data_IF_043377058276
#
_entry.id   IF_043377058276
#
_cell.length_a   1.000
_cell.length_b   1.000
_cell.length_c   1.000
_cell.angle_alpha   90.00
_cell.angle_beta   90.00
_cell.angle_gamma   90.00
#
_symmetry.space_group_name_H-M   'P 1'
#
loop_
_entity.id
_entity.type
_entity.pdbx_description
1 polymer ?
#
# COMPACT_ATOMS: atom_id res chain seq x y z
N UNK A 1 -16.00 77.55 51.18
CA UNK A 1 -17.53 77.11 50.99
C UNK A 1 -17.91 77.18 49.72
N UNK A 2 -18.43 75.42 49.17
CA UNK A 2 -19.43 75.31 48.58
C UNK A 2 -19.86 76.52 47.44
N UNK A 3 -20.08 76.03 45.82
CA UNK A 3 -19.85 74.95 45.22
C UNK A 3 -20.48 75.46 43.85
N UNK A 4 -19.92 75.03 42.39
CA UNK A 4 -20.07 75.42 41.56
C UNK A 4 -21.46 73.86 40.70
N UNK A 5 -22.34 75.02 40.04
CA UNK A 5 -23.11 73.97 39.74
C UNK A 5 -23.37 73.73 37.79
N UNK A 6 -23.22 72.37 37.30
CA UNK A 6 -22.73 71.82 36.48
C UNK A 6 -24.37 71.39 35.40
N UNK A 7 -25.30 71.92 35.06
CA UNK A 7 -26.15 71.66 34.01
C UNK A 7 -26.17 70.46 33.19
N UNK A 8 -27.03 69.02 33.42
CA UNK A 8 -26.42 68.14 32.79
C UNK A 8 -28.10 68.30 31.71
N UNK A 9 -27.71 68.55 30.36
CA UNK A 9 -28.75 68.59 29.40
C UNK A 9 -28.93 67.41 28.90
N UNK A 10 -30.56 66.33 29.49
CA UNK A 10 -31.43 65.34 28.88
C UNK A 10 -31.68 65.27 27.85
N UNK A 11 -30.67 64.58 26.71
CA UNK A 11 -31.39 64.09 25.48
C UNK A 11 -32.76 63.01 25.75
N UNK A 12 -33.67 63.28 25.00
CA UNK A 12 -34.67 62.73 24.68
C UNK A 12 -34.59 61.57 23.61
N UNK A 13 -34.38 59.77 23.54
CA UNK A 13 -34.22 58.68 22.63
C UNK A 13 -35.48 58.97 22.21
N UNK A 14 -36.12 59.22 20.81
CA UNK A 14 -37.42 58.99 20.27
C UNK A 14 -37.14 57.22 19.72
N UNK A 15 -38.35 56.44 20.40
CA UNK A 15 -38.61 55.08 19.93
C UNK A 15 -38.50 54.63 18.72
N UNK A 16 -37.79 54.64 17.88
CA UNK A 16 -38.09 53.77 16.31
C UNK A 16 -38.93 52.80 16.37
N UNK A 17 -40.30 52.57 15.75
CA UNK A 17 -41.15 51.79 15.33
C UNK A 17 -40.73 50.46 14.60
N UNK A 18 -40.54 48.86 15.04
CA UNK A 18 -39.78 48.14 14.48
C UNK A 18 -40.57 47.82 13.09
N UNK A 19 -41.52 48.59 12.33
CA UNK A 19 -42.15 47.89 11.05
C UNK A 19 -41.26 49.10 10.30
N UNK A 20 -40.56 49.88 10.34
CA UNK A 20 -39.63 50.58 9.52
C UNK A 20 -38.25 49.49 9.25
N UNK A 21 -37.70 49.03 10.32
CA UNK A 21 -36.66 48.01 9.55
C UNK A 21 -36.53 47.35 8.77
N UNK A 22 -38.45 46.66 8.90
CA UNK A 22 -38.45 45.89 7.61
C UNK A 22 -38.55 45.94 6.20
N UNK A 23 -38.44 47.87 5.51
CA UNK A 23 -38.72 47.81 4.66
C UNK A 23 -37.40 47.96 4.01
N UNK A 24 -36.31 48.02 4.91
CA UNK A 24 -35.12 48.26 4.48
C UNK A 24 -34.48 47.09 3.37
N UNK A 25 -34.55 45.81 3.72
CA UNK A 25 -34.55 44.47 2.96
C UNK A 25 -35.09 44.08 1.81
N UNK A 26 -35.80 44.78 1.34
CA UNK A 26 -36.22 44.61 -0.09
C UNK A 26 -35.99 45.83 -0.91
N UNK A 27 -35.30 45.98 -2.07
CA UNK A 27 -34.65 46.92 -2.55
C UNK A 27 -35.23 46.47 -3.82
N UNK A 28 -36.08 47.16 -3.87
CA UNK A 28 -37.07 47.36 -5.25
C UNK A 28 -37.19 48.88 -5.45
N UNK A 29 -36.37 49.29 -5.97
CA UNK A 29 -36.58 50.88 -6.36
C UNK A 29 -36.06 51.06 -8.23
N UNK A 30 -37.27 50.66 -8.89
CA UNK A 30 -36.94 51.05 -10.57
C UNK A 30 -36.56 52.95 -10.43
N UNK A 31 -35.41 52.79 -11.22
CA UNK A 31 -35.16 54.99 -11.71
C UNK A 31 -34.19 55.47 -10.98
N UNK A 32 -33.17 54.94 -11.47
CA UNK A 32 -31.89 55.87 -11.76
C UNK A 32 -30.77 54.84 -11.64
N UNK A 33 -30.33 54.63 -13.11
CA UNK A 33 -28.89 53.93 -13.68
C UNK A 33 -27.85 54.91 -13.70
N UNK A 34 -27.22 54.63 -12.54
CA UNK A 34 -25.60 54.80 -12.46
C UNK A 34 -25.15 54.55 -14.28
N UNK A 35 -24.85 55.78 -14.80
CA UNK A 35 -23.49 55.25 -15.99
C UNK A 35 -22.32 54.36 -15.60
N UNK A 36 -22.63 52.80 -15.55
CA UNK A 36 -21.21 52.13 -15.03
C UNK A 36 -20.06 52.43 -15.98
N UNK A 37 -19.08 52.92 -15.81
CA UNK A 37 -18.24 53.36 -16.10
C UNK A 37 -17.52 51.63 -16.65
N UNK A 38 -17.14 51.27 -18.08
CA UNK A 38 -17.03 49.80 -18.58
C UNK A 38 -15.58 49.74 -17.62
N UNK A 39 -15.29 48.48 -17.07
CA UNK A 39 -14.09 47.95 -16.88
C UNK A 39 -13.53 48.64 -17.58
N UNK A 40 -12.12 48.83 -17.49
CA UNK A 40 -11.05 48.86 -18.79
C UNK A 40 -10.77 47.40 -18.82
N UNK A 41 -10.85 47.73 -20.36
CA UNK A 41 -10.46 46.06 -20.99
C UNK A 41 -9.42 45.53 -20.90
N UNK A 42 -8.39 45.82 -19.95
CA UNK A 42 -7.26 45.19 -19.72
C UNK A 42 -7.09 44.41 -18.86
N UNK A 43 -8.64 43.62 -18.19
CA UNK A 43 -8.24 42.80 -17.05
C UNK A 43 -8.71 41.36 -18.23
N UNK A 44 -9.49 41.45 -18.65
CA UNK A 44 -10.16 40.48 -19.68
C UNK A 44 -8.85 40.08 -20.41
N UNK A 45 -8.07 40.28 -20.90
CA UNK A 45 -6.83 40.38 -21.89
C UNK A 45 -5.71 40.14 -21.13
N UNK A 46 -5.63 39.61 -20.16
CA UNK A 46 -4.53 39.16 -19.22
C UNK A 46 -4.85 37.71 -19.42
N UNK A 47 -5.75 37.26 -18.99
CA UNK A 47 -6.16 35.44 -18.93
C UNK A 47 -5.63 34.69 -20.34
N UNK A 48 -5.57 35.67 -21.78
CA UNK A 48 -5.12 35.00 -22.63
C UNK A 48 -3.28 35.09 -22.35
N UNK A 49 -2.81 36.26 -22.46
CA UNK A 49 -1.19 36.33 -22.16
C UNK A 49 -0.09 35.02 -21.41
N UNK A 50 -1.07 34.41 -20.67
CA UNK A 50 -0.47 33.55 -19.57
C UNK A 50 -0.71 31.60 -20.72
N UNK A 51 -1.40 31.99 -21.72
CA UNK A 51 -1.87 29.94 -22.10
C UNK A 51 0.17 30.10 -22.57
N UNK A 52 1.00 30.53 -23.08
CA UNK A 52 2.56 30.61 -23.18
C UNK A 52 3.68 29.94 -21.84
N UNK A 53 3.09 29.15 -21.21
CA UNK A 53 4.61 28.41 -20.54
C UNK A 53 5.77 27.82 -21.12
N UNK A 54 7.10 27.97 -21.20
CA UNK A 54 8.06 27.33 -21.84
C UNK A 54 7.51 25.94 -22.14
N UNK A 55 8.10 25.62 -23.56
CA UNK A 55 8.07 24.60 -23.97
C UNK A 55 8.36 23.25 -23.43
N UNK A 56 8.31 23.16 -22.17
CA UNK A 56 9.78 22.02 -21.92
C UNK A 56 8.84 20.75 -21.17
N UNK A 57 7.07 20.87 -20.60
CA UNK A 57 6.42 20.11 -20.14
C UNK A 57 5.18 19.71 -20.50
N UNK A 58 4.67 19.07 -21.56
CA UNK A 58 3.54 18.77 -22.32
C UNK A 58 2.09 18.52 -21.37
N UNK A 59 2.58 18.01 -20.04
CA UNK A 59 1.04 17.92 -19.20
C UNK A 59 0.41 19.52 -18.92
N UNK A 60 -0.94 19.07 -19.04
CA UNK A 60 -1.90 19.78 -18.15
C UNK A 60 -2.37 19.90 -16.65
N UNK A 61 -2.63 20.73 -16.37
CA UNK A 61 -2.87 20.74 -14.78
C UNK A 61 -4.61 20.48 -14.43
N UNK A 62 -4.51 19.28 -14.32
CA UNK A 62 -5.72 19.06 -13.47
C UNK A 62 -6.58 19.42 -12.51
N UNK A 63 -6.40 19.99 -11.47
CA UNK A 63 -6.96 20.67 -10.60
C UNK A 63 -7.35 21.82 -11.19
N UNK A 64 -6.59 22.76 -11.77
CA UNK A 64 -7.10 24.10 -12.43
C UNK A 64 -8.41 23.76 -13.87
N UNK A 65 -7.95 22.67 -14.61
CA UNK A 65 -8.59 22.27 -15.57
C UNK A 65 -10.39 22.03 -14.96
N UNK A 66 -10.18 20.84 -14.44
CA UNK A 66 -11.67 20.95 -12.76
C UNK A 66 -12.37 21.68 -12.61
N UNK A 67 -11.42 22.68 -11.49
CA UNK A 67 -11.87 23.41 -10.69
C UNK A 67 -11.86 24.93 -10.87
N UNK A 68 -11.35 24.99 -12.19
CA UNK A 68 -11.07 26.70 -13.00
C UNK A 68 -10.25 27.70 -11.60
N UNK A 69 -9.50 26.77 -11.08
CA UNK A 69 -8.56 27.30 -9.85
C UNK A 69 -7.15 26.43 -9.34
N UNK A 70 -6.39 26.71 -9.36
CA UNK A 70 -5.05 25.96 -9.40
C UNK A 70 -4.31 26.79 -7.74
N UNK A 71 -3.76 25.77 -6.82
CA UNK A 71 -3.17 26.65 -5.16
C UNK A 71 -1.98 26.66 -6.09
N UNK A 72 -1.22 26.68 -7.29
CA UNK A 72 -0.11 27.03 -7.32
C UNK A 72 -0.24 28.51 -8.30
N UNK A 73 -1.58 28.77 -7.95
CA UNK A 73 -1.90 30.19 -9.36
C UNK A 73 -1.07 29.78 -10.68
N UNK A 74 0.11 30.90 -10.77
CA UNK A 74 0.95 31.24 -12.36
C UNK A 74 2.34 30.51 -12.03
N UNK A 75 2.68 29.61 -10.73
CA UNK A 75 3.95 29.16 -10.68
C UNK A 75 4.02 27.82 -10.75
N UNK A 76 2.16 27.23 -11.40
CA UNK A 76 2.06 26.33 -11.51
C UNK A 76 2.97 25.03 -12.51
N UNK A 77 3.24 23.80 -12.07
CA UNK A 77 4.69 23.40 -13.13
C UNK A 77 3.69 22.97 -14.45
N UNK A 78 2.57 22.88 -15.02
CA UNK A 78 1.61 22.13 -15.50
C UNK A 78 1.05 23.35 -15.86
N UNK A 79 0.93 23.18 -17.58
CA UNK A 79 0.04 24.23 -18.09
C UNK A 79 -1.47 24.75 -17.57
N UNK A 80 -1.80 25.53 -17.57
CA UNK A 80 -3.26 25.90 -17.31
C UNK A 80 -3.91 26.54 -18.67
N UNK A 81 -5.06 25.03 -18.92
CA UNK A 81 -5.63 25.69 -19.69
C UNK A 81 -7.18 25.68 -19.87
N UNK A 82 -7.64 26.76 -20.18
CA UNK A 82 -9.36 26.49 -20.51
C UNK A 82 -9.88 25.00 -20.53
N UNK A 83 -11.43 25.01 -20.46
CA UNK A 83 -12.23 23.69 -20.60
C UNK A 83 -12.15 23.45 -21.88
N UNK A 84 -12.37 24.07 -22.45
CA UNK A 84 -12.55 24.63 -23.88
C UNK A 84 -11.37 24.81 -25.10
N UNK A 85 -9.77 24.78 -24.47
CA UNK A 85 -8.91 24.54 -24.96
C UNK A 85 -8.89 23.69 -25.71
N UNK A 86 -8.36 23.53 -27.06
CA UNK A 86 -8.49 22.11 -28.21
C UNK A 86 -7.51 21.42 -27.50
N UNK A 87 -6.15 21.36 -26.75
CA UNK A 87 -5.79 20.27 -26.24
C UNK A 87 -6.69 19.31 -25.02
N UNK A 88 -7.24 20.30 -24.29
CA UNK A 88 -7.59 19.98 -23.02
C UNK A 88 -9.06 19.16 -23.59
N UNK A 89 -9.64 19.18 -24.20
CA UNK A 89 -10.65 18.62 -25.09
C UNK A 89 -9.62 17.18 -25.36
N UNK A 90 -8.72 17.35 -26.20
CA UNK A 90 -8.00 16.13 -26.60
C UNK A 90 -7.68 15.22 -25.49
N UNK A 91 -6.98 16.07 -24.27
CA UNK A 91 -6.47 14.91 -23.35
C UNK A 91 -7.85 14.36 -22.33
N UNK A 92 -9.14 15.17 -22.48
CA UNK A 92 -10.28 14.57 -21.79
C UNK A 92 -11.29 13.66 -22.88
N UNK A 93 -10.89 13.80 -24.02
CA UNK A 93 -11.10 12.53 -24.46
C UNK A 93 -10.26 11.34 -24.47
N UNK A 94 -9.17 11.29 -24.56
CA UNK A 94 -7.92 10.59 -24.23
C UNK A 94 -8.48 9.60 -23.12
N UNK A 95 -8.73 10.37 -22.19
CA UNK A 95 -9.07 9.52 -20.67
C UNK A 95 -10.01 8.72 -20.81
N UNK A 96 -10.77 9.42 -21.98
CA UNK A 96 -12.25 8.47 -21.55
C UNK A 96 -13.56 9.62 -20.75
N UNK A 97 -12.93 11.02 -20.44
CA UNK A 97 -13.94 11.59 -19.50
C UNK A 97 -14.68 12.78 -20.26
N UNK A 98 -15.16 12.40 -21.42
CA UNK A 98 -15.92 13.13 -22.40
C UNK A 98 -17.02 13.64 -21.97
N UNK A 99 -17.76 13.40 -20.71
CA UNK A 99 -18.88 13.50 -20.03
C UNK A 99 -18.53 14.82 -19.07
N UNK A 100 -17.36 15.50 -19.08
CA UNK A 100 -17.32 16.66 -18.35
C UNK A 100 -16.94 17.37 -19.47
N UNK A 101 -16.95 17.28 -21.02
CA UNK A 101 -16.54 18.43 -21.74
C UNK A 101 -17.52 19.51 -21.41
N UNK A 102 -17.45 20.50 -21.66
CA UNK A 102 -18.17 21.81 -21.47
C UNK A 102 -18.39 22.27 -23.13
N UNK A 103 -17.81 22.02 -23.75
CA UNK A 103 -17.20 22.52 -25.10
C UNK A 103 -18.41 21.96 -26.49
N UNK A 104 -19.07 22.74 -27.05
CA UNK A 104 -20.12 22.67 -27.56
C UNK A 104 -19.60 20.96 -28.59
N UNK A 105 -20.74 20.03 -28.93
CA UNK A 105 -20.55 18.69 -29.45
C UNK A 105 -19.88 19.00 -31.08
N UNK A 106 -19.80 19.97 -31.81
CA UNK A 106 -19.29 20.17 -33.15
C UNK A 106 -17.56 20.03 -32.69
N UNK A 107 -17.09 20.73 -31.49
CA UNK A 107 -15.35 20.97 -31.29
C UNK A 107 -15.41 19.77 -30.92
N UNK A 108 -15.98 18.96 -29.92
CA UNK A 108 -15.24 17.68 -29.48
C UNK A 108 -15.60 16.69 -30.74
N UNK A 109 -16.56 16.76 -31.65
CA UNK A 109 -16.51 15.46 -32.96
C UNK A 109 -15.23 15.80 -33.45
N UNK A 110 -15.06 17.27 -33.90
CA UNK A 110 -13.79 17.81 -34.44
C UNK A 110 -11.97 17.13 -34.20
N UNK A 111 -12.18 17.16 -32.47
CA UNK A 111 -10.93 17.00 -32.13
C UNK A 111 -10.85 15.42 -32.10
N UNK A 112 -12.03 14.56 -31.86
CA UNK A 112 -12.12 13.24 -32.37
C UNK A 112 -11.54 12.81 -33.43
N UNK A 113 -12.08 13.77 -34.35
CA UNK A 113 -11.46 13.70 -35.81
C UNK A 113 -10.31 13.51 -36.22
N UNK A 114 -10.02 14.89 -35.66
CA UNK A 114 -8.46 15.06 -36.13
C UNK A 114 -7.36 13.97 -35.47
N UNK A 115 -7.93 13.77 -33.73
CA UNK A 115 -7.11 12.41 -33.49
C UNK A 115 -7.29 11.52 -33.69
N UNK A 116 -8.21 10.73 -34.88
CA UNK A 116 -8.09 9.85 -35.99
C UNK A 116 -7.83 10.04 -37.01
N UNK A 117 -7.41 10.90 -37.61
CA UNK A 117 -6.27 11.06 -38.44
C UNK A 117 -4.93 11.40 -38.75
N UNK A 118 -4.82 11.95 -37.14
CA UNK A 118 -3.36 11.55 -36.83
C UNK A 118 -2.73 10.35 -36.60
N UNK A 119 -3.80 9.19 -37.18
CA UNK A 119 -2.61 7.77 -37.23
C UNK A 119 -2.16 7.06 -35.90
N UNK A 120 -2.68 7.69 -34.75
CA UNK A 120 -2.29 7.33 -33.36
C UNK A 120 -3.10 6.24 -33.21
N UNK A 121 -2.64 5.23 -32.43
CA UNK A 121 -3.70 4.15 -32.20
C UNK A 121 -4.49 4.27 -31.38
N UNK A 122 -6.10 4.77 -31.14
CA UNK A 122 -6.33 4.66 -30.17
C UNK A 122 -5.70 4.22 -29.06
N UNK A 123 -4.70 4.55 -28.09
CA UNK A 123 -4.16 3.83 -26.98
C UNK A 123 -4.71 2.77 -26.46
N UNK A 124 -4.18 1.55 -26.92
CA UNK A 124 -5.04 0.47 -25.97
C UNK A 124 -4.16 -0.33 -24.53
N UNK A 125 -3.78 1.29 -24.12
CA UNK A 125 -3.11 1.33 -22.90
C UNK A 125 -4.35 1.64 -22.40
N UNK A 126 -5.50 1.74 -22.71
CA UNK A 126 -6.64 2.56 -21.77
C UNK A 126 -7.42 0.58 -21.63
N UNK A 127 -6.67 -0.40 -22.24
CA UNK A 127 -7.23 -1.73 -21.93
C UNK A 127 -6.28 -2.26 -21.37
N UNK A 128 -4.88 -2.54 -20.98
CA UNK A 128 -4.28 -2.77 -20.36
C UNK A 128 -4.61 -3.12 -18.84
N UNK A 129 -5.40 -1.72 -18.52
CA UNK A 129 -5.98 -1.70 -16.82
C UNK A 129 -7.27 -1.65 -16.96
N UNK A 130 -8.02 -2.17 -18.16
CA UNK A 130 -9.60 -2.30 -17.98
C UNK A 130 -9.67 -3.44 -17.25
N UNK A 131 -10.64 -3.84 -16.73
CA UNK A 131 -11.45 -4.87 -15.73
C UNK A 131 -11.38 -5.71 -16.00
N UNK A 132 -11.17 -7.26 -16.18
CA UNK A 132 -11.96 -8.45 -16.89
C UNK A 132 -13.09 -8.26 -16.79
N UNK A 133 -13.72 -9.18 -18.10
CA UNK A 133 -15.15 -9.53 -18.15
C UNK A 133 -15.17 -11.12 -17.21
N UNK A 134 -15.75 -10.98 -15.92
CA UNK A 134 -16.00 -12.25 -15.39
C UNK A 134 -17.11 -13.71 -16.20
N UNK A 135 -18.31 -12.54 -16.85
CA UNK A 135 -19.11 -13.53 -17.67
C UNK A 135 -18.40 -14.52 -18.78
N UNK A 136 -17.35 -13.67 -19.70
CA UNK A 136 -16.45 -14.42 -20.48
C UNK A 136 -15.67 -15.31 -19.88
N UNK A 137 -15.04 -14.66 -18.80
CA UNK A 137 -14.01 -15.75 -18.43
C UNK A 137 -14.79 -16.51 -17.73
N UNK A 138 -15.45 -16.88 -16.65
CA UNK A 138 -16.17 -17.94 -16.58
C UNK A 138 -17.18 -19.18 -17.35
N UNK A 139 -17.76 -18.46 -18.28
CA UNK A 139 -18.74 -19.17 -19.16
C UNK A 139 -18.17 -19.15 -20.59
N UNK A 140 -17.21 -18.81 -21.34
CA UNK A 140 -16.31 -17.91 -22.55
C UNK A 140 -17.10 -17.70 -23.30
N UNK A 141 -18.21 -16.82 -22.72
CA UNK A 141 -19.54 -15.98 -23.51
C UNK A 141 -19.88 -14.74 -22.87
N UNK A 142 -20.15 -13.61 -23.63
CA UNK A 142 -20.16 -12.45 -23.07
C UNK A 142 -21.74 -11.74 -23.74
N UNK A 143 -22.59 -11.50 -22.98
CA UNK A 143 -23.83 -10.73 -23.89
C UNK A 143 -23.91 -9.79 -24.10
N UNK A 144 -22.34 -9.33 -23.89
CA UNK A 144 -22.57 -7.69 -24.36
C UNK A 144 -21.62 -7.34 -26.05
N UNK A 145 -22.36 -7.02 -26.87
CA UNK A 145 -21.69 -6.21 -27.71
C UNK A 145 -20.31 -6.21 -27.92
N UNK A 146 -20.99 -4.87 -27.09
CA UNK A 146 -19.26 -3.56 -26.96
C UNK A 146 -19.16 -3.97 -25.31
N UNK A 147 -18.85 -4.66 -24.96
CA UNK A 147 -18.64 -5.42 -23.56
C UNK A 147 -17.19 -4.30 -22.85
N UNK A 148 -17.82 -3.75 -21.99
CA UNK A 148 -16.82 -2.29 -21.36
C UNK A 148 -14.97 -3.26 -20.65
N UNK A 149 -15.55 -4.47 -20.43
CA UNK A 149 -14.52 -5.07 -19.50
C UNK A 149 -13.58 -6.09 -20.90
N UNK A 150 -12.55 -6.35 -20.34
CA UNK A 150 -11.98 -7.10 -21.55
C UNK A 150 -12.23 -8.47 -21.68
N UNK A 151 -12.22 -9.16 -22.95
CA UNK A 151 -12.36 -10.82 -22.93
C UNK A 151 -11.68 -11.56 -23.22
N UNK A 152 -10.50 -12.31 -22.11
CA UNK A 152 -9.47 -12.63 -22.13
C UNK A 152 -9.74 -14.08 -21.85
N UNK A 153 -9.31 -15.17 -22.80
CA UNK A 153 -9.20 -16.60 -22.37
C UNK A 153 -8.73 -17.16 -21.19
N UNK A 154 -9.55 -18.38 -20.93
CA UNK A 154 -9.19 -18.91 -19.39
C UNK A 154 -7.48 -19.02 -19.56
N UNK A 155 -6.85 -18.99 -20.42
CA UNK A 155 -5.23 -19.48 -20.47
C UNK A 155 -4.69 -18.15 -20.23
N UNK A 156 -5.41 -17.02 -20.21
CA UNK A 156 -4.41 -15.46 -20.43
C UNK A 156 -3.66 -15.29 -19.16
N UNK A 157 -2.72 -15.02 -18.62
CA UNK A 157 -1.67 -15.11 -17.39
C UNK A 157 -2.31 -13.79 -16.83
N UNK A 158 -3.06 -12.20 -17.43
CA UNK A 158 -4.00 -11.59 -16.67
C UNK A 158 -5.38 -12.25 -16.08
N UNK A 159 -5.65 -13.40 -16.85
CA UNK A 159 -6.70 -14.11 -16.29
C UNK A 159 -6.39 -14.82 -15.05
N UNK A 160 -5.51 -15.98 -15.29
CA UNK A 160 -4.79 -16.63 -14.22
C UNK A 160 -4.70 -15.78 -12.80
N UNK A 161 -3.51 -14.56 -12.72
CA UNK A 161 -3.44 -14.11 -12.07
C UNK A 161 -4.35 -13.05 -11.56
N UNK A 162 -6.06 -13.07 -12.23
CA UNK A 162 -6.91 -12.59 -11.37
C UNK A 162 -7.56 -13.18 -10.56
N UNK A 163 -7.88 -14.64 -11.13
CA UNK A 163 -8.37 -16.20 -10.56
C UNK A 163 -7.42 -16.53 -9.12
N UNK A 164 -5.98 -16.37 -9.36
CA UNK A 164 -5.42 -16.03 -7.70
C UNK A 164 -5.30 -15.50 -6.85
N UNK A 165 -5.39 -13.70 -7.48
CA UNK A 165 -6.14 -13.21 -6.57
C UNK A 165 -7.41 -12.93 -5.51
N UNK A 166 -8.41 -13.80 -6.68
CA UNK A 166 -9.37 -14.11 -5.94
C UNK A 166 -9.82 -15.30 -5.08
N UNK A 167 -8.59 -16.54 -4.71
CA UNK A 167 -8.66 -17.41 -4.67
C UNK A 167 -8.75 -18.74 -5.19
N UNK A 168 -9.95 -18.38 -6.46
CA UNK A 168 -10.46 -19.17 -7.43
C UNK A 168 -9.45 -20.28 -8.28
N UNK A 169 -9.01 -20.89 -7.30
CA UNK A 169 -7.69 -22.04 -7.44
C UNK A 169 -8.94 -23.12 -8.55
N UNK A 170 -9.63 -23.87 -8.07
CA UNK A 170 -10.24 -24.36 -8.54
C UNK A 170 -10.80 -24.66 -10.19
N UNK A 171 -10.93 -23.28 -10.71
CA UNK A 171 -11.05 -22.27 -11.79
C UNK A 171 -10.45 -22.09 -13.08
N UNK A 172 -8.96 -22.30 -12.35
CA UNK A 172 -7.43 -21.74 -13.02
C UNK A 172 -7.46 -23.77 -13.59
N UNK A 173 -7.45 -23.44 -15.18
CA UNK A 173 -6.70 -24.92 -16.14
C UNK A 173 -5.61 -25.28 -15.64
N UNK A 174 -5.91 -26.62 -15.23
CA UNK A 174 -5.03 -27.15 -14.82
C UNK A 174 -3.32 -27.06 -15.16
N UNK A 175 -3.15 -26.91 -16.64
CA UNK A 175 -1.92 -26.76 -17.63
C UNK A 175 -1.35 -25.08 -17.07
N UNK A 176 -1.99 -24.40 -16.82
CA UNK A 176 -1.58 -23.12 -16.70
C UNK A 176 -1.80 -22.66 -14.73
N UNK A 177 -2.53 -23.89 -14.08
CA UNK A 177 -2.18 -23.56 -12.85
C UNK A 177 -1.14 -23.46 -11.83
N UNK A 178 -0.85 -22.31 -11.42
CA UNK A 178 1.03 -22.61 -10.68
C UNK A 178 1.06 -23.44 -9.09
N UNK A 179 -0.18 -23.77 -8.79
CA UNK A 179 -0.15 -24.85 -7.89
C UNK A 179 -0.02 -25.83 -8.02
N UNK A 180 -0.70 -26.43 -9.12
CA UNK A 180 -0.73 -27.54 -9.43
C UNK A 180 0.72 -28.04 -9.56
N UNK A 181 1.31 -29.33 -9.74
CA UNK A 181 2.03 -29.97 -9.93
C UNK A 181 2.09 -30.78 -11.62
N UNK A 182 2.92 -30.19 -12.66
CA UNK A 182 2.64 -30.45 -13.89
C UNK A 182 3.08 -31.84 -14.60
N UNK A 183 3.85 -32.41 -13.80
CA UNK A 183 3.94 -33.93 -13.55
C UNK A 183 3.35 -34.95 -13.19
N UNK A 184 2.95 -35.70 -14.28
CA UNK A 184 2.04 -37.06 -13.88
C UNK A 184 2.60 -38.25 -13.18
N UNK A 185 4.00 -38.16 -13.45
CA UNK A 185 5.16 -39.43 -12.89
C UNK A 185 5.77 -38.49 -11.49
N UNK A 186 5.76 -37.47 -10.84
CA UNK A 186 6.13 -37.28 -9.35
C UNK A 186 5.30 -37.95 -8.73
N UNK A 187 6.56 -38.63 -7.35
CA UNK A 187 6.05 -39.68 -6.57
C UNK A 187 5.17 -38.31 -5.17
N UNK A 188 3.87 -38.68 -4.63
CA UNK A 188 3.75 -38.43 -3.90
C UNK A 188 4.43 -38.41 -2.96
N UNK A 189 4.45 -36.67 -2.32
CA UNK A 189 5.72 -36.47 -1.52
C UNK A 189 7.40 -36.35 -1.39
N UNK A 190 7.43 -36.30 -3.10
CA UNK A 190 8.88 -35.78 -3.46
C UNK A 190 8.91 -34.58 -3.60
N UNK A 191 10.14 -33.74 -2.66
CA UNK A 191 10.16 -32.59 -2.61
C UNK A 191 11.08 -31.84 -3.81
N UNK A 192 12.10 -32.51 -4.39
CA UNK A 192 12.92 -32.27 -5.15
C UNK A 192 12.14 -31.77 -7.08
N UNK A 193 12.68 -30.36 -7.11
CA UNK A 193 11.71 -29.89 -8.48
C UNK A 193 12.79 -30.24 -9.52
N UNK A 194 12.38 -30.22 -10.69
CA UNK A 194 13.18 -30.17 -11.64
C UNK A 194 13.56 -28.87 -12.34
N UNK A 195 14.96 -28.51 -12.17
CA UNK A 195 15.41 -27.36 -12.96
C UNK A 195 15.24 -27.16 -14.30
N UNK A 196 15.43 -28.14 -15.13
CA UNK A 196 14.68 -28.03 -16.61
C UNK A 196 13.59 -28.00 -16.96
N UNK A 197 12.15 -28.19 -16.04
CA UNK A 197 11.30 -28.03 -16.36
C UNK A 197 10.95 -26.42 -16.26
N UNK A 198 11.70 -25.92 -14.50
CA UNK A 198 11.36 -24.77 -14.45
C UNK A 198 12.01 -23.87 -14.49
N UNK A 199 13.15 -24.37 -15.68
CA UNK A 199 13.91 -22.80 -16.52
C UNK A 199 13.36 -22.75 -17.65
N UNK A 200 12.84 -23.86 -18.59
CA UNK A 200 12.65 -24.44 -19.95
C UNK A 200 10.89 -24.34 -20.15
N UNK A 201 10.23 -24.38 -19.06
CA UNK A 201 8.85 -24.86 -19.36
C UNK A 201 8.84 -25.88 -19.56
N UNK A 202 9.57 -27.21 -20.19
CA UNK A 202 9.37 -28.28 -20.74
C UNK A 202 10.67 -29.29 -20.37
N UNK A 203 9.82 -30.26 -20.24
CA UNK A 203 11.55 -31.40 -19.93
C UNK A 203 11.51 -32.54 -20.56
N UNK A 204 12.34 -32.84 -20.97
CA UNK A 204 12.79 -34.12 -22.67
C UNK A 204 12.47 -35.55 -21.65
N UNK A 205 12.40 -35.36 -20.30
CA UNK A 205 12.25 -37.09 -20.01
C UNK A 205 10.79 -37.50 -19.76
N UNK A 206 10.54 -37.91 -20.22
CA UNK A 206 9.17 -38.77 -20.50
C UNK A 206 8.88 -39.46 -19.07
N UNK A 207 10.04 -39.69 -18.25
CA UNK A 207 9.72 -40.47 -16.86
C UNK A 207 10.20 -39.42 -15.70
N UNK A 208 10.04 -38.15 -15.72
CA UNK A 208 11.12 -37.48 -15.07
C UNK A 208 10.63 -37.68 -13.47
N UNK A 209 11.22 -38.26 -12.42
CA UNK A 209 10.66 -38.34 -11.26
C UNK A 209 10.45 -36.88 -10.03
N UNK A 210 11.00 -35.80 -10.89
CA UNK A 210 11.29 -34.70 -10.32
C UNK A 210 9.69 -33.72 -10.75
N UNK A 211 9.40 -33.47 -9.68
CA UNK A 211 8.06 -31.98 -9.58
C UNK A 211 8.26 -30.96 -10.77
N UNK A 212 7.59 -30.96 -11.80
CA UNK A 212 7.14 -29.92 -12.74
C UNK A 212 6.44 -29.24 -12.52
N UNK A 213 7.10 -28.06 -11.20
CA UNK A 213 6.37 -26.75 -11.04
C UNK A 213 6.69 -25.80 -11.97
N UNK A 214 5.08 -24.88 -12.09
CA UNK A 214 5.69 -23.48 -12.92
C UNK A 214 5.95 -22.68 -11.88
N UNK A 215 7.04 -21.23 -12.76
CA UNK A 215 7.77 -20.55 -12.31
C UNK A 215 7.03 -19.41 -11.11
N UNK A 216 5.64 -19.98 -10.43
CA UNK A 216 5.13 -19.13 -9.46
C UNK A 216 4.60 -19.94 -8.64
N UNK A 217 4.96 -21.35 -8.56
CA UNK A 217 4.54 -22.35 -7.80
C UNK A 217 5.40 -21.80 -6.22
N UNK A 218 4.53 -21.79 -5.05
CA UNK A 218 5.77 -21.53 -4.04
C UNK A 218 6.67 -22.17 -3.71
N UNK A 219 6.73 -23.58 -3.82
CA UNK A 219 7.92 -24.46 -3.46
C UNK A 219 9.16 -23.60 -4.47
N UNK A 220 8.91 -23.48 -5.97
CA UNK A 220 9.48 -23.19 -7.26
C UNK A 220 9.85 -21.81 -6.64
N UNK A 221 9.42 -21.13 -5.77
CA UNK A 221 9.88 -19.56 -5.99
C UNK A 221 10.76 -19.69 -4.34
N UNK A 222 10.57 -20.69 -3.15
CA UNK A 222 10.95 -20.53 -2.46
C UNK A 222 12.49 -21.58 -2.26
N UNK A 223 12.63 -22.16 -3.43
CA UNK A 223 13.44 -23.05 -4.15
C UNK A 223 14.35 -21.91 -4.41
N UNK A 224 14.44 -20.88 -5.95
CA UNK A 224 14.98 -19.82 -6.27
C UNK A 224 15.41 -18.74 -4.49
N UNK A 225 14.85 -18.70 -4.46
CA UNK A 225 15.26 -17.87 -3.25
C UNK A 225 16.33 -18.05 -2.56
N UNK A 226 15.93 -19.20 -1.73
CA UNK A 226 17.05 -20.20 -1.43
C UNK A 226 18.56 -20.10 -2.36
N UNK A 227 18.04 -20.08 -3.47
CA UNK A 227 19.39 -20.17 -4.20
C UNK A 227 19.88 -18.88 -4.94
N UNK A 228 19.47 -17.99 -4.22
CA UNK A 228 19.92 -16.56 -4.66
C UNK A 228 19.35 -15.88 -6.39
N UNK A 229 18.34 -16.69 -6.65
CA UNK A 229 17.68 -16.46 -8.05
C UNK A 229 16.35 -15.43 -7.99
N UNK A 230 16.16 -14.68 -6.44
CA UNK A 230 14.77 -13.75 -6.50
C UNK A 230 14.14 -12.98 -7.83
N UNK A 231 15.35 -12.38 -8.62
CA UNK A 231 15.34 -12.04 -9.97
C UNK A 231 14.56 -12.55 -10.91
N UNK A 232 14.72 -13.86 -11.03
CA UNK A 232 13.86 -14.93 -11.90
C UNK A 232 12.51 -14.91 -11.57
N UNK A 233 12.09 -14.91 -10.22
CA UNK A 233 10.61 -15.20 -9.78
C UNK A 233 9.76 -13.81 -11.29
N UNK A 234 8.74 -14.15 -10.86
CA UNK A 234 7.63 -13.58 -12.43
C UNK A 234 7.22 -12.40 -11.16
N UNK A 235 6.45 -11.33 -11.27
CA UNK A 235 6.05 -10.34 -10.67
C UNK A 235 4.86 -10.36 -9.90
N UNK A 236 4.09 -11.40 -10.18
CA UNK A 236 2.93 -12.04 -9.88
C UNK A 236 2.83 -12.76 -8.79
N UNK A 237 4.12 -13.79 -8.57
CA UNK A 237 4.70 -14.32 -7.59
C UNK A 237 5.22 -13.35 -6.33
N UNK A 238 5.74 -12.49 -6.82
CA UNK A 238 6.36 -11.67 -6.10
C UNK A 238 5.29 -10.45 -5.67
N UNK A 239 5.07 -10.36 -5.83
CA UNK A 239 3.36 -9.23 -5.38
C UNK A 239 2.73 -10.64 -4.30
N UNK A 240 2.06 -11.67 -4.65
CA UNK A 240 1.60 -12.73 -3.63
C UNK A 240 2.57 -12.82 -2.51
N UNK A 241 3.76 -13.02 -2.47
CA UNK A 241 4.60 -13.42 -1.78
C UNK A 241 4.76 -11.69 -0.09
N UNK A 242 4.86 -11.00 -1.43
CA UNK A 242 4.59 -9.15 -0.49
C UNK A 242 3.37 -9.60 -0.07
N UNK A 243 2.01 -10.29 -0.09
CA UNK A 243 0.75 -9.98 0.85
C UNK A 243 0.97 -10.95 1.83
N UNK A 244 1.38 -12.10 1.49
CA UNK A 244 1.55 -12.71 2.71
C UNK A 244 2.84 -12.35 3.83
N UNK A 245 3.64 -11.81 3.37
CA UNK A 245 4.60 -11.09 4.52
C UNK A 245 4.07 -9.54 4.82
N UNK A 246 3.46 -8.53 4.26
CA UNK A 246 2.65 -7.84 5.00
C UNK A 246 1.36 -8.25 6.17
N UNK A 247 1.08 -9.60 5.72
CA UNK A 247 0.12 -10.19 7.03
C UNK A 247 -1.38 -9.61 6.54
N UNK A 248 -2.60 -10.11 6.51
CA UNK A 248 -3.81 -9.69 6.36
C UNK A 248 -3.77 -8.03 7.28
N UNK A 249 -4.52 -7.38 6.19
CA UNK A 249 -4.60 -5.77 6.45
C UNK A 249 -5.59 -5.80 8.06
N UNK A 250 -5.09 -5.47 8.95
CA UNK A 250 -5.48 -5.18 10.19
C UNK A 250 -7.18 -5.11 10.01
N UNK A 251 -7.73 -5.74 10.53
CA UNK A 251 -9.48 -5.79 10.36
C UNK A 251 -9.66 -4.57 10.98
N UNK A 252 -10.36 -3.91 10.00
CA UNK A 252 -11.32 -2.42 10.41
C UNK A 252 -11.94 -3.07 11.71
N UNK A 253 -11.61 -2.74 12.89
CA UNK A 253 -12.90 -3.54 14.07
C UNK A 253 -14.33 -3.03 13.91
N UNK A 254 -15.33 -4.16 14.41
CA UNK A 254 -16.45 -3.73 13.68
C UNK A 254 -16.65 -2.45 14.05
N UNK A 255 -17.46 -1.45 13.29
CA UNK A 255 -18.16 -0.35 13.40
C UNK A 255 -18.77 -0.29 14.59
N UNK A 256 -18.43 0.53 15.58
CA UNK A 256 -18.93 0.72 16.74
C UNK A 256 -20.39 1.49 16.71
N UNK A 257 -21.01 0.47 16.21
CA UNK A 257 -22.36 1.24 16.43
C UNK A 257 -22.57 1.95 17.53
N UNK A 258 -23.25 3.54 17.14
CA UNK A 258 -23.25 4.08 17.99
C UNK A 258 -24.58 3.58 19.08
N UNK A 259 -23.92 3.55 20.19
CA UNK A 259 -24.95 3.19 21.39
C UNK A 259 -25.98 4.38 21.14
N UNK A 260 -27.11 4.69 20.88
CA UNK A 260 -28.43 5.09 21.15
C UNK A 260 -29.15 5.34 22.42
N UNK A 261 -28.99 5.99 23.30
CA UNK A 261 -29.24 6.55 24.83
C UNK A 261 -31.34 5.92 24.35
N UNK A 262 -31.23 4.68 25.43
CA UNK A 262 -32.64 3.56 25.47
C UNK A 262 -33.52 4.98 25.37
N UNK A 263 -34.29 4.79 24.13
CA UNK A 263 -35.89 5.17 24.45
C UNK A 263 -36.53 4.33 24.42
N UNK A 264 -37.78 4.06 25.56
CA UNK A 264 -38.47 2.94 26.39
C UNK A 264 -39.69 2.89 25.15
N UNK A 265 -39.93 1.75 24.56
CA UNK A 265 -40.90 1.75 23.79
C UNK A 265 -41.56 0.30 24.51
N UNK A 266 -42.79 0.60 24.84
CA UNK A 266 -43.72 -0.14 25.69
C UNK A 266 -44.37 -1.40 24.78
N UNK A 267 -44.38 -2.75 25.41
CA UNK A 267 -44.78 -3.82 24.58
C UNK A 267 -46.09 -4.04 24.26
N UNK A 268 -46.23 -4.75 23.26
CA UNK A 268 -47.68 -4.83 22.49
C UNK A 268 -47.68 -6.56 22.95
N UNK A 269 -49.15 -6.51 23.70
CA UNK A 269 -49.80 -7.80 24.27
C UNK A 269 -50.25 -9.17 23.04
N UNK A 270 -49.71 -10.05 23.66
CA UNK A 270 -50.06 -11.89 22.76
C UNK A 270 -51.02 -11.63 21.46
N UNK A 271 -50.35 -12.58 20.92
CA UNK A 271 -50.32 -13.45 19.81
C UNK A 271 -50.35 -14.81 20.25
N UNK A 272 -51.17 -15.83 19.85
CA UNK A 272 -50.89 -17.14 20.85
C UNK A 272 -50.36 -18.35 19.62
N UNK A 273 -49.47 -19.14 20.53
CA UNK A 273 -49.00 -20.37 19.56
C UNK A 273 -49.91 -20.97 18.93
N UNK A 274 -49.48 -21.46 17.77
CA UNK A 274 -50.05 -22.44 16.26
C UNK A 274 -49.18 -23.47 15.76
N UNK A 275 -48.89 -24.68 16.38
CA UNK A 275 -48.37 -25.63 16.21
C UNK A 275 -48.59 -26.21 14.93
N UNK A 276 -47.87 -27.05 14.35
CA UNK A 276 -47.61 -27.25 12.89
C UNK A 276 -48.64 -29.09 13.05
N UNK A 277 -49.82 -28.82 12.02
CA UNK A 277 -50.20 -30.54 12.46
C UNK A 277 -48.93 -31.51 11.55
N UNK A 278 -48.99 -32.69 11.99
CA UNK A 278 -48.18 -34.35 11.41
C UNK A 278 -49.39 -34.78 10.46
N UNK A 279 -49.12 -34.70 9.16
CA UNK A 279 -49.84 -35.56 8.25
C UNK A 279 -49.42 -36.27 7.26
N UNK A 280 -49.41 -37.66 7.31
CA UNK A 280 -49.14 -39.08 6.90
C UNK A 280 -49.53 -39.00 5.62
N UNK A 281 -49.09 -39.46 4.32
CA UNK A 281 -49.88 -39.96 3.03
C UNK A 281 -48.65 -40.28 2.02
N UNK A 282 -48.24 -41.47 1.67
CA UNK A 282 -48.43 -42.40 0.60
C UNK A 282 -47.98 -41.93 -0.40
N UNK A 283 -47.22 -43.14 -0.91
CA UNK A 283 -47.24 -43.96 -2.41
C UNK A 283 -46.59 -43.51 -3.35
N UNK A 284 -45.67 -43.96 -4.39
CA UNK A 284 -45.45 -44.13 -5.41
C UNK A 284 -44.35 -44.52 -5.78
N UNK A 285 -44.07 -45.76 -6.82
CA UNK A 285 -43.29 -46.28 -6.88
C UNK A 285 -42.71 -45.80 -8.22
N UNK A 286 -41.53 -46.29 -8.53
CA UNK A 286 -41.11 -47.36 -9.18
C UNK A 286 -39.58 -46.45 -10.58
N UNK A 287 -38.68 -47.63 -10.86
CA UNK A 287 -37.72 -47.59 -12.07
C UNK A 287 -36.73 -46.65 -12.16
N UNK A 288 -35.25 -46.67 -12.24
CA UNK A 288 -34.31 -47.59 -12.09
C UNK A 288 -33.34 -47.16 -12.60
N UNK A 289 -32.31 -48.10 -12.42
CA UNK A 289 -30.88 -47.58 -13.51
C UNK A 289 -29.77 -46.87 -12.98
N UNK A 290 -27.98 -47.42 -12.65
CA UNK A 290 -27.37 -46.97 -12.13
C UNK A 290 -26.43 -46.35 -12.85
N UNK A 291 -25.61 -45.15 -13.02
CA UNK A 291 -24.58 -44.60 -13.45
C UNK A 291 -23.66 -44.19 -12.16
N UNK A 292 -22.35 -44.78 -12.53
CA UNK A 292 -20.91 -44.53 -10.98
C UNK A 292 -20.80 -43.50 -11.24
N UNK A 293 -20.42 -42.62 -10.44
CA UNK A 293 -19.87 -40.99 -10.40
C UNK A 293 -19.03 -41.03 -8.95
N UNK A 294 -17.79 -41.28 -9.02
CA UNK A 294 -16.88 -41.00 -7.96
C UNK A 294 -17.08 -39.78 -7.50
N UNK A 295 -17.69 -40.02 -6.38
CA UNK A 295 -17.67 -38.09 -5.49
C UNK A 295 -16.62 -38.26 -4.60
N UNK A 296 -15.19 -37.40 -4.93
CA UNK A 296 -14.35 -37.02 -3.96
C UNK A 296 -15.21 -36.31 -2.63
N UNK A 297 -15.13 -37.31 -1.26
CA UNK A 297 -15.79 -36.70 -0.13
C UNK A 297 -14.89 -35.43 0.39
N UNK A 298 -15.47 -34.61 1.37
CA UNK A 298 -14.82 -34.06 1.94
C UNK A 298 -14.06 -34.01 3.01
N UNK A 299 -13.57 -34.96 2.88
CA UNK A 299 -12.27 -35.63 3.74
C UNK A 299 -10.84 -34.99 3.09
N UNK A 300 -11.10 -34.70 2.26
CA UNK A 300 -9.85 -34.15 0.96
C UNK A 300 -9.45 -32.76 1.41
N UNK A 301 -10.38 -32.07 1.79
CA UNK A 301 -10.45 -30.85 1.61
C UNK A 301 -9.80 -30.36 3.51
N UNK A 302 -9.86 -31.26 4.60
CA UNK A 302 -9.65 -31.31 6.22
C UNK A 302 -8.29 -32.02 6.03
N UNK A 303 -7.66 -32.52 4.99
CA UNK A 303 -6.06 -32.68 4.64
C UNK A 303 -4.87 -31.45 4.16
N UNK A 304 -5.72 -30.70 3.20
CA UNK A 304 -4.81 -29.28 3.02
C UNK A 304 -4.88 -28.59 4.18
N UNK A 305 -6.15 -28.75 5.08
CA UNK A 305 -5.86 -27.24 5.79
C UNK A 305 -5.29 -27.56 7.18
N UNK A 306 -5.20 -29.09 7.07
CA UNK A 306 -4.08 -29.74 8.71
C UNK A 306 -2.87 -29.85 7.86
N UNK A 307 -2.25 -30.02 6.96
CA UNK A 307 -0.75 -29.96 6.42
C UNK A 307 -0.32 -28.15 6.78
N UNK A 308 -1.08 -27.28 6.68
CA UNK A 308 -0.80 -25.99 6.99
C UNK A 308 -0.25 -25.56 8.41
N UNK A 309 -1.39 -26.14 9.03
CA UNK A 309 -0.81 -25.73 10.70
C UNK A 309 0.38 -26.91 11.11
N UNK A 310 0.44 -28.28 10.42
CA UNK A 310 1.40 -28.82 10.69
C UNK A 310 3.25 -27.95 10.29
N UNK A 311 2.53 -27.58 9.18
CA UNK A 311 3.85 -27.03 8.97
C UNK A 311 4.52 -25.30 9.51
N UNK A 312 3.66 -24.73 10.37
CA UNK A 312 3.30 -23.57 11.62
C UNK A 312 3.91 -24.22 12.65
N UNK A 313 4.02 -25.37 13.01
CA UNK A 313 4.58 -25.37 14.55
C UNK A 313 5.46 -26.51 14.55
N UNK A 314 6.72 -26.75 13.71
CA UNK A 314 7.28 -27.76 13.46
C UNK A 314 8.75 -27.18 13.70
N UNK A 315 9.22 -25.45 13.59
CA UNK A 315 10.50 -24.95 13.42
C UNK A 315 10.42 -24.51 14.54
N UNK A 316 9.93 -24.60 15.44
CA UNK A 316 10.52 -24.42 17.10
C UNK A 316 11.31 -25.69 18.28
N UNK A 317 10.90 -26.67 17.19
CA UNK A 317 11.83 -27.46 18.32
C UNK A 317 12.79 -28.15 17.81
N UNK A 318 13.67 -27.77 16.29
CA UNK A 318 14.66 -28.38 16.38
C UNK A 318 15.69 -27.22 16.49
N UNK A 319 16.04 -26.58 17.46
CA UNK A 319 17.30 -26.07 18.30
C UNK A 319 17.72 -26.70 19.07
N UNK A 320 16.67 -27.78 19.81
CA UNK A 320 17.78 -27.90 21.16
C UNK A 320 17.93 -29.30 20.78
N UNK A 321 19.04 -29.29 19.60
CA UNK A 321 19.23 -31.42 19.20
C UNK A 321 20.71 -31.14 19.12
N UNK A 322 21.75 -29.83 19.37
CA UNK A 322 22.80 -29.45 18.98
C UNK A 322 23.79 -29.33 19.69
N UNK A 323 24.18 -29.97 21.07
CA UNK A 323 25.05 -29.56 22.02
C UNK A 323 26.13 -30.70 22.60
N UNK A 324 26.85 -30.66 21.41
CA UNK A 324 28.09 -31.84 21.57
C UNK A 324 29.00 -31.01 22.96
N UNK A 325 29.39 -32.17 23.93
CA UNK A 325 30.00 -31.39 24.65
C UNK A 325 31.42 -30.88 25.06
N UNK A 326 31.43 -30.08 25.80
CA UNK A 326 32.74 -29.43 26.58
C UNK A 326 32.95 -30.50 27.42
N UNK A 327 33.97 -30.86 28.46
CA UNK A 327 34.08 -31.32 29.68
C UNK A 327 33.93 -29.88 30.43
N UNK A 328 33.24 -29.78 31.13
CA UNK A 328 33.37 -28.59 32.52
C UNK A 328 34.70 -28.80 33.51
N UNK A 329 34.84 -27.72 33.42
CA UNK A 329 36.14 -27.03 34.64
C UNK A 329 35.90 -27.16 35.95
N UNK A 330 36.57 -27.93 36.56
CA UNK A 330 36.87 -28.05 37.79
C UNK A 330 36.32 -27.11 39.13
N UNK A 331 35.71 -27.11 40.40
CA UNK A 331 35.87 -25.99 41.20
C UNK A 331 37.46 -25.98 42.09
N UNK A 332 38.24 -24.90 42.26
CA UNK A 332 39.10 -25.18 42.84
C UNK A 332 40.28 -24.15 42.95
N UNK A 333 40.31 -22.93 42.01
CA UNK A 333 41.66 -21.91 42.73
C UNK A 333 40.59 -20.54 42.59
N UNK A 334 41.62 -20.06 43.85
CA UNK A 334 41.16 -18.62 44.36
C UNK A 334 41.64 -17.58 43.02
N UNK A 335 41.30 -16.37 43.11
CA UNK A 335 41.51 -15.32 41.75
C UNK A 335 43.27 -14.59 42.24
N UNK A 336 44.16 -14.62 41.26
CA UNK A 336 45.10 -13.89 41.75
C UNK A 336 45.09 -12.60 42.23
N UNK A 337 46.00 -12.13 43.13
CA UNK A 337 45.96 -10.18 43.45
C UNK A 337 46.41 -9.78 42.68
N UNK A 338 45.61 -8.15 42.76
CA UNK A 338 45.62 -7.28 41.97
C UNK A 338 47.29 -6.57 42.10
N UNK A 339 48.34 -6.18 41.04
CA UNK A 339 48.64 -5.30 41.51
C UNK A 339 48.62 -3.88 42.46
N UNK A 340 49.61 -3.19 42.89
CA UNK A 340 49.16 -1.94 43.89
C UNK A 340 50.23 -0.88 43.01
N UNK A 341 49.08 0.45 42.96
CA UNK A 341 49.43 1.56 42.32
C UNK A 341 49.70 1.90 40.95
N UNK A 342 48.79 2.62 40.52
CA UNK A 342 48.85 4.30 39.83
C UNK A 342 47.95 5.16 40.77
N UNK A 343 48.74 6.05 40.99
CA UNK A 343 47.80 7.18 41.36
C UNK A 343 47.90 8.04 40.30
N UNK A 344 46.76 8.80 40.24
CA UNK A 344 46.60 9.28 38.92
C UNK A 344 45.60 10.68 39.49
N UNK A 345 45.55 11.98 40.43
CA UNK A 345 44.78 12.90 40.45
C UNK A 345 44.81 13.35 38.76
N UNK A 346 43.23 13.87 38.51
CA UNK A 346 43.04 14.64 36.90
C UNK A 346 41.34 14.99 37.80
N UNK A 347 41.04 15.83 37.70
CA UNK A 347 39.64 16.62 37.82
C UNK A 347 39.48 16.42 36.17
N UNK A 348 38.60 15.91 35.95
CA UNK A 348 37.45 16.15 34.93
C UNK A 348 36.04 16.92 35.28
N UNK A 349 35.54 17.86 34.45
CA UNK A 349 34.25 18.66 34.55
C UNK A 349 32.94 17.71 34.91
N UNK A 350 31.93 17.92 35.39
CA UNK A 350 30.83 17.11 35.78
C UNK A 350 30.26 16.80 34.57
N UNK A 351 29.72 16.00 33.60
CA UNK A 351 28.96 15.56 32.40
C UNK A 351 27.38 15.00 33.31
N UNK A 352 26.41 16.24 33.70
CA UNK A 352 25.62 15.54 34.36
C UNK A 352 24.95 14.38 33.46
N UNK A 353 24.73 13.90 34.22
CA UNK A 353 23.80 12.57 33.59
C UNK A 353 22.48 13.41 33.90
N UNK A 354 21.78 13.41 32.56
CA UNK A 354 20.46 13.05 32.63
C UNK A 354 19.28 12.02 32.64
N UNK A 355 19.11 11.67 33.70
CA UNK A 355 18.77 10.67 34.47
C UNK A 355 17.47 10.55 33.14
N UNK A 356 17.46 9.12 32.41
CA UNK A 356 16.42 8.94 31.28
C UNK A 356 15.50 8.27 32.64
N UNK A 357 14.00 9.19 32.83
CA UNK A 357 13.30 8.43 33.17
C UNK A 357 11.98 7.96 32.46
N UNK A 358 12.52 6.64 32.29
CA UNK A 358 11.44 5.81 31.25
C UNK A 358 11.07 4.68 31.83
N UNK A 359 9.96 4.99 32.61
CA UNK A 359 8.81 4.07 32.97
C UNK A 359 8.26 3.49 31.79
N UNK A 360 8.21 2.06 31.38
CA UNK A 360 7.17 1.47 30.31
C UNK A 360 6.58 1.79 29.85
N UNK A 361 5.86 2.90 28.98
CA UNK A 361 4.35 3.19 28.55
C UNK A 361 4.20 2.44 27.70
N UNK A 362 2.82 1.44 27.84
CA UNK A 362 2.23 0.62 26.83
C UNK A 362 1.88 1.10 25.45
N UNK A 363 2.52 1.05 24.65
CA UNK A 363 1.81 0.55 23.39
C UNK A 363 2.19 1.77 22.42
N UNK A 364 2.65 1.38 21.51
CA UNK A 364 2.78 2.04 20.46
C UNK A 364 3.25 3.52 19.75
N UNK A 365 3.77 4.21 20.90
CA UNK A 365 3.93 5.59 20.50
C UNK A 365 5.03 5.68 19.54
N UNK A 366 4.78 6.82 18.51
CA UNK A 366 5.82 6.50 17.18
C UNK A 366 7.02 7.61 17.68
N UNK A 367 8.54 7.49 16.83
CA UNK A 367 9.70 7.74 17.08
C UNK A 367 9.59 9.12 17.14
N UNK A 368 10.64 9.88 17.51
CA UNK A 368 10.28 11.67 17.51
C UNK A 368 11.43 12.03 16.50
N UNK A 369 11.47 11.59 15.01
CA UNK A 369 12.31 11.94 14.11
C UNK A 369 13.38 13.18 14.31
N UNK A 370 12.96 14.29 14.58
CA UNK A 370 13.76 15.15 15.06
C UNK A 370 14.97 14.99 16.04
N UNK A 371 14.62 14.09 17.09
CA UNK A 371 15.91 13.67 18.23
C UNK A 371 16.43 12.67 17.50
N UNK A 372 15.89 11.53 16.52
CA UNK A 372 16.40 10.88 16.22
C UNK A 372 17.35 11.32 14.92
N UNK A 373 17.28 12.01 14.65
CA UNK A 373 18.25 12.56 13.19
C UNK A 373 19.17 13.70 14.18
N UNK A 374 18.79 14.04 14.70
CA UNK A 374 19.49 15.81 15.77
C UNK A 374 20.36 15.37 16.55
N UNK A 375 20.24 14.68 17.29
CA UNK A 375 20.31 14.13 18.60
C UNK A 375 19.50 14.89 19.65
N UNK A 376 18.68 16.30 18.99
CA UNK A 376 17.57 16.60 20.07
C UNK A 376 16.47 17.16 19.34
N UNK A 377 15.41 17.02 20.57
CA UNK A 377 14.13 17.32 20.10
C UNK A 377 13.77 19.03 20.88
N UNK A 378 13.57 19.89 19.85
CA UNK A 378 12.68 21.39 20.64
C UNK A 378 12.01 21.28 21.26
N UNK A 379 11.41 20.06 21.61
CA UNK A 379 9.85 19.95 22.90
C UNK A 379 10.52 19.15 23.90
N UNK A 380 11.71 19.01 23.94
CA UNK A 380 12.30 18.12 24.99
C UNK A 380 11.40 17.38 25.72
N UNK A 381 11.84 17.20 27.02
CA UNK A 381 11.27 15.98 27.60
C UNK A 381 9.66 15.75 27.81
N UNK A 382 8.90 17.11 27.03
CA UNK A 382 7.74 17.61 27.15
C UNK A 382 7.29 16.43 25.30
N UNK A 383 8.14 15.94 24.77
CA UNK A 383 7.64 15.31 23.59
C UNK A 383 7.22 14.43 23.45
N UNK A 384 5.61 14.30 22.97
CA UNK A 384 4.99 13.19 22.57
C UNK A 384 5.61 11.66 22.29
N UNK A 385 6.83 11.98 21.51
CA UNK A 385 7.33 11.03 20.71
C UNK A 385 8.31 10.16 21.39
N UNK A 386 8.69 9.32 21.17
CA UNK A 386 9.93 8.49 22.27
C UNK A 386 11.22 8.86 21.68
N UNK A 387 11.81 9.37 22.24
CA UNK A 387 13.31 9.90 22.32
C UNK A 387 13.90 8.67 22.06
N UNK A 388 14.75 7.64 21.59
CA UNK A 388 15.29 6.80 21.42
C UNK A 388 16.95 7.25 20.68
N UNK A 389 18.57 6.89 20.74
CA UNK A 389 18.98 6.83 20.13
C UNK A 389 18.82 5.93 18.82
N UNK A 390 20.23 6.79 17.80
CA UNK A 390 20.05 5.75 16.51
C UNK A 390 20.61 4.68 16.76
N UNK A 391 20.85 3.56 17.84
CA UNK A 391 21.26 2.33 17.45
C UNK A 391 20.58 1.51 18.85
N UNK A 392 19.24 2.26 18.71
CA UNK A 392 18.56 1.72 19.53
C UNK A 392 17.41 0.52 18.17
N UNK A 393 17.30 -0.91 19.20
CA UNK A 393 16.69 -1.44 17.75
C UNK A 393 15.15 -1.24 17.11
N UNK A 394 14.42 -0.42 17.94
CA UNK A 394 12.87 0.12 17.70
C UNK A 394 13.50 0.97 16.60
N UNK A 395 14.68 2.09 16.53
CA UNK A 395 15.33 3.10 15.59
C UNK A 395 15.36 2.37 14.34
N UNK A 396 16.34 1.22 14.58
CA UNK A 396 16.75 0.63 13.12
C UNK A 396 15.54 -0.25 12.66
N UNK A 397 14.35 -0.45 13.38
CA UNK A 397 13.36 -1.14 12.64
C UNK A 397 12.46 -0.49 12.27
N UNK A 398 12.41 0.92 12.63
CA UNK A 398 11.73 1.86 11.80
C UNK A 398 12.41 2.45 10.73
N UNK A 399 13.72 2.69 11.00
CA UNK A 399 14.53 2.67 9.54
C UNK A 399 14.72 2.15 8.52
N UNK A 400 14.71 0.81 8.65
CA UNK A 400 14.74 -0.29 7.70
C UNK A 400 13.22 -0.27 6.56
N UNK A 401 12.14 -0.03 7.93
CA UNK A 401 10.42 0.01 7.52
C UNK A 401 10.45 1.08 6.50
N UNK A 402 11.21 2.31 6.38
CA UNK A 402 11.17 3.46 5.85
C UNK A 402 11.93 3.21 4.13
N UNK A 403 12.93 2.62 4.36
CA UNK A 403 13.89 2.44 3.92
C UNK A 403 15.15 3.54 3.31
N UNK A 404 15.24 3.86 4.79
CA UNK A 404 16.13 4.59 5.11
C UNK A 404 17.47 4.14 5.80
N UNK A 405 17.83 3.16 5.10
CA UNK A 405 18.66 2.81 6.16
C UNK A 405 20.53 3.70 6.38
N UNK A 406 20.60 3.14 7.24
CA UNK A 406 21.66 4.26 7.61
C UNK A 406 22.74 4.04 6.81
N UNK A 407 24.59 4.65 6.51
CA UNK A 407 25.30 4.25 5.84
C UNK A 407 26.19 3.88 6.63
N UNK A 408 26.19 2.44 6.65
CA UNK A 408 27.13 1.82 7.19
C UNK A 408 28.40 2.62 7.56
N UNK A 409 28.75 2.95 9.14
CA UNK A 409 29.70 3.53 9.59
C UNK A 409 30.66 2.29 9.15
N UNK A 410 32.20 2.49 8.23
CA UNK A 410 32.83 1.45 8.00
C UNK A 410 33.86 1.45 9.41
N UNK A 411 33.94 0.44 10.27
CA UNK A 411 35.29 0.87 10.96
C UNK A 411 36.30 1.14 10.74
N UNK A 412 36.06 2.50 11.40
CA UNK A 412 37.91 3.11 11.23
C UNK A 412 39.09 2.56 11.89
N UNK A 413 39.25 2.18 10.53
CA UNK A 413 40.71 1.18 10.42
C UNK A 413 41.85 2.07 11.05
N UNK A 414 42.16 1.85 12.34
CA UNK A 414 43.55 2.34 13.63
C UNK A 414 44.44 2.16 12.12
N UNK A 415 45.06 3.36 11.77
CA UNK A 415 46.35 3.37 10.59
C UNK A 415 47.28 3.26 12.40
N UNK A 416 47.67 1.81 12.63
CA UNK A 416 49.15 1.70 12.92
C UNK A 416 50.25 2.05 11.83
N UNK A 417 50.90 2.75 12.15
CA UNK A 417 52.11 3.51 11.55
C UNK A 417 53.43 2.14 11.83
N UNK A 418 52.95 0.90 10.97
CA UNK A 418 54.11 0.14 10.95
C UNK A 418 55.58 0.97 10.16
N UNK A 419 56.59 1.23 11.25
CA UNK A 419 57.94 1.35 10.79
C UNK A 419 58.37 0.46 9.81
N UNK A 420 58.94 0.45 8.39
CA UNK A 420 59.61 -0.13 7.66
C UNK A 420 60.83 -0.55 8.09
N UNK A 421 61.51 -1.99 8.51
CA UNK A 421 62.55 -2.39 8.66
C UNK A 421 63.04 -3.10 7.49
N UNK A 422 64.10 -2.55 6.45
CA UNK A 422 65.09 -2.58 5.24
C UNK A 422 65.29 -4.18 5.04
N UNK A 423 64.73 -5.03 3.61
CA UNK A 423 65.24 -6.13 3.45
C UNK A 423 66.21 -6.40 2.82
N UNK A 424 67.20 -6.44 3.04
CA UNK A 424 68.31 -6.58 2.55
C UNK A 424 68.65 -7.99 1.41
N UNK A 425 68.77 -7.96 0.39
CA UNK A 425 69.08 -8.56 -1.08
C UNK A 425 70.00 -9.88 -0.32
N UNK A 426 69.61 -10.61 -0.63
CA UNK A 426 71.00 -12.14 -0.55
C UNK A 426 71.13 -12.38 -2.52
N UNK A 427 72.60 -12.34 -2.79
CA UNK A 427 73.04 -12.97 -3.86
C UNK A 427 72.76 -14.20 -3.59
N UNK A 428 72.72 -14.52 -5.32
CA UNK A 428 73.36 -15.92 -5.85
C UNK A 428 74.58 -16.03 -6.20
N UNK A 429 74.55 -17.14 -5.46
CA UNK A 429 75.72 -17.25 -6.13
C UNK A 429 75.42 -19.26 -6.90
N UNK A 430 76.50 -18.88 -8.03
CA UNK A 430 76.40 -20.16 -8.87
C UNK A 430 77.83 -21.07 -8.69
N UNK A 431 77.75 -22.38 -9.03
CA UNK A 431 79.36 -22.78 -9.87
C UNK A 431 79.57 -23.58 -8.53
N UNK A 432 79.71 -24.99 -8.63
CA UNK A 432 80.94 -25.91 -8.99
C UNK A 432 80.23 -27.24 -8.40
#
# INVERSE_FOLDING_TARGET
>A
MSEASAGVKREYHTEESPEDAAKRLRGDSPDEAPAFAEPPAAILDQAQQYEQGPPGETRICFPYLNRGMCNFGANCRFRHLSQDHPDAIADRVRTGHINKITAPPEQVEQVQQQLAQAGMPASSESTATARICFPFLNHGRCNHENCRFRHLPQDHPDAVADRMRTGAYDKIPAHVNPMIDQNPNSKLGETRICYTYLNRGACERPECIFRHLLPGHPDAVADRIKNGQGHKIPAYAKEALARVEAGPPPMAGPPQMPILPGGAYGAPPGAGFAGPPTGFGGGGRSMGGPMAGNGMGPDAMHYWQQQQYASAGGWEQMQQGYGAGYPGPQPGYPPPPFPPGVQAGGQYPPYGGHQHGGGPAPGGQRICFPFLNRGACERGAACRYRHLTPDHPDAVADRMRTGRAPPQHAPAMQQYAGCGVHGASMPASGSY
#
